data_IF_578552411164
#
_entry.id   IF_578552411164
#
_cell.length_a   1.000
_cell.length_b   1.000
_cell.length_c   1.000
_cell.angle_alpha   90.00
_cell.angle_beta   90.00
_cell.angle_gamma   90.00
#
_symmetry.space_group_name_H-M   'P 1'
#
loop_
_entity.id
_entity.type
_entity.pdbx_description
1 polymer ?
#
# COMPACT_ATOMS: atom_id res chain seq x y z
N UNK A 1 32.66 11.90 33.05
CA UNK A 1 32.20 10.66 32.74
C UNK A 1 30.93 9.99 32.90
N UNK A 2 29.73 10.54 33.66
CA UNK A 2 28.01 10.01 34.04
C UNK A 2 27.29 11.13 32.84
N UNK A 3 27.98 11.68 31.68
CA UNK A 3 27.15 12.55 30.93
C UNK A 3 27.59 12.33 29.66
N UNK A 4 28.60 11.02 29.06
CA UNK A 4 28.84 9.97 28.04
C UNK A 4 27.93 9.41 28.13
N UNK A 5 27.72 8.43 29.02
CA UNK A 5 26.96 7.14 28.85
C UNK A 5 25.71 7.55 29.14
N UNK A 6 25.15 8.79 29.65
CA UNK A 6 23.27 9.35 29.47
C UNK A 6 23.29 9.97 27.90
N UNK A 7 24.12 10.08 26.94
CA UNK A 7 24.41 10.67 25.30
C UNK A 7 24.22 9.11 24.76
N UNK A 8 24.73 8.24 25.30
CA UNK A 8 25.26 6.44 24.39
C UNK A 8 24.35 6.13 24.59
N UNK A 9 23.32 6.09 25.73
CA UNK A 9 22.23 5.72 26.38
C UNK A 9 21.06 6.42 25.47
N UNK A 10 20.73 7.27 25.31
CA UNK A 10 19.67 8.45 24.55
C UNK A 10 19.95 7.40 22.94
N UNK A 11 21.17 7.62 22.42
CA UNK A 11 21.98 7.37 21.13
C UNK A 11 21.50 6.10 20.63
N UNK A 12 21.05 4.74 21.46
CA UNK A 12 21.05 3.36 21.74
C UNK A 12 19.64 2.83 21.36
N UNK A 13 18.68 4.08 22.17
CA UNK A 13 17.17 4.14 22.62
C UNK A 13 16.73 4.46 21.46
N UNK A 14 16.94 5.35 19.99
CA UNK A 14 16.46 5.53 19.32
C UNK A 14 16.37 4.94 17.78
N UNK A 15 17.39 3.37 18.21
CA UNK A 15 17.65 2.63 16.93
C UNK A 15 16.79 1.19 16.91
N UNK A 16 15.75 1.71 17.67
CA UNK A 16 14.15 0.74 17.80
C UNK A 16 12.82 1.13 16.92
N UNK A 17 12.90 2.08 17.03
CA UNK A 17 11.66 2.02 16.12
C UNK A 17 11.89 2.22 14.55
N UNK A 18 12.62 0.99 14.09
CA UNK A 18 11.78 -0.02 13.31
C UNK A 18 10.69 -0.07 13.18
N UNK A 19 9.45 0.92 12.98
CA UNK A 19 8.11 0.11 12.45
C UNK A 19 7.84 -0.63 11.65
N UNK A 20 7.17 -1.87 11.65
CA UNK A 20 6.76 -2.75 10.51
C UNK A 20 5.59 -2.00 9.95
N UNK A 21 6.51 -1.60 8.58
CA UNK A 21 5.39 -0.71 8.07
C UNK A 21 4.69 -1.93 6.60
N UNK A 22 3.28 -1.93 6.76
CA UNK A 22 3.13 -2.80 5.36
C UNK A 22 4.04 -2.79 4.37
N UNK A 23 4.40 -3.42 3.24
CA UNK A 23 5.27 -3.16 1.86
C UNK A 23 4.38 -3.33 0.75
N UNK A 24 4.04 -2.10 -0.28
CA UNK A 24 3.45 -2.33 -1.43
C UNK A 24 4.66 -2.16 -2.45
N UNK A 25 4.39 -3.16 -3.30
CA UNK A 25 5.54 -3.50 -4.64
C UNK A 25 4.77 -3.10 -5.98
N UNK A 26 5.31 -2.64 -6.92
CA UNK A 26 4.84 -2.17 -8.14
C UNK A 26 4.84 -3.64 -9.02
N UNK A 27 4.31 -4.42 -9.28
CA UNK A 27 4.05 -5.59 -10.13
C UNK A 27 4.36 -5.24 -11.99
N UNK A 28 3.96 -4.08 -11.92
CA UNK A 28 3.83 -3.81 -13.32
C UNK A 28 3.70 -2.34 -13.59
N UNK A 29 4.11 -1.66 -14.71
CA UNK A 29 3.80 -1.08 -15.32
C UNK A 29 3.86 -0.60 -16.33
N UNK A 30 2.96 0.12 -16.99
CA UNK A 30 2.48 0.58 -18.61
C UNK A 30 2.75 2.35 -19.08
N UNK A 31 3.43 2.92 -19.95
CA UNK A 31 3.47 4.26 -20.06
C UNK A 31 3.05 3.84 -21.69
N UNK A 32 2.05 4.69 -22.13
CA UNK A 32 1.90 5.02 -23.39
C UNK A 32 3.06 5.25 -24.57
N UNK A 33 3.30 4.58 -25.60
CA UNK A 33 4.39 4.71 -26.41
C UNK A 33 4.33 6.29 -26.95
N UNK A 34 5.62 7.05 -27.16
CA UNK A 34 5.74 8.15 -27.68
C UNK A 34 4.90 9.32 -26.86
N UNK A 35 5.13 9.02 -25.71
CA UNK A 35 4.36 10.02 -24.22
C UNK A 35 5.59 11.02 -24.14
N UNK A 36 5.20 12.10 -25.11
CA UNK A 36 5.98 13.39 -24.06
C UNK A 36 5.91 13.89 -23.07
N UNK A 37 6.63 13.86 -22.02
CA UNK A 37 6.28 14.27 -20.40
C UNK A 37 5.93 16.06 -20.84
N UNK A 38 4.75 15.95 -19.74
CA UNK A 38 3.79 17.28 -20.10
C UNK A 38 4.08 17.70 -18.48
N UNK A 39 3.68 18.74 -18.27
CA UNK A 39 3.43 19.67 -17.10
C UNK A 39 2.08 19.43 -16.85
N UNK A 40 1.46 19.07 -15.69
CA UNK A 40 0.28 19.20 -15.63
C UNK A 40 -0.10 20.26 -14.41
N UNK A 41 -1.01 21.07 -14.58
CA UNK A 41 -1.43 22.23 -13.38
C UNK A 41 -2.15 21.91 -11.78
N UNK A 42 -2.97 20.44 -12.61
CA UNK A 42 -3.55 20.36 -11.27
C UNK A 42 -4.03 18.63 -11.55
N UNK A 43 -3.74 17.57 -10.39
CA UNK A 43 -4.16 16.58 -11.18
C UNK A 43 -5.42 15.76 -10.05
N UNK A 44 -6.04 15.38 -10.49
CA UNK A 44 -7.18 14.55 -9.49
C UNK A 44 -6.63 13.38 -9.07
N UNK A 45 -6.81 12.83 -7.83
CA UNK A 45 -6.82 11.76 -7.27
C UNK A 45 -8.31 11.38 -7.21
N UNK A 46 -8.58 9.59 -7.78
CA UNK A 46 -10.28 9.56 -7.83
C UNK A 46 -10.01 8.10 -7.43
N UNK A 47 -10.32 7.81 -6.14
CA UNK A 47 -11.09 6.62 -5.88
C UNK A 47 -11.99 6.04 -6.39
N UNK A 48 -11.94 4.91 -7.25
CA UNK A 48 -13.25 3.85 -7.49
C UNK A 48 -14.11 3.07 -6.32
N UNK A 49 -14.72 3.62 -5.39
CA UNK A 49 -15.06 3.36 -3.94
C UNK A 49 -16.08 3.72 -3.70
N UNK A 50 -17.05 2.99 -3.24
CA UNK A 50 -18.62 3.38 -2.72
C UNK A 50 -18.66 3.47 -1.37
N UNK A 51 -17.37 3.09 -0.63
CA UNK A 51 -16.89 3.14 0.58
C UNK A 51 -15.72 5.10 1.13
N UNK A 52 -16.74 5.86 1.45
CA UNK A 52 -15.86 7.24 1.51
C UNK A 52 -15.21 7.46 2.40
N UNK A 53 -14.96 7.09 3.70
CA UNK A 53 -14.23 6.58 4.40
C UNK A 53 -12.32 6.31 3.92
N UNK A 54 -12.88 4.73 2.91
CA UNK A 54 -11.40 4.29 2.34
C UNK A 54 -11.28 5.26 1.57
N UNK A 55 -11.90 5.48 0.91
CA UNK A 55 -11.62 6.45 -0.66
C UNK A 55 -11.20 7.65 -0.22
N UNK A 56 -11.64 8.51 0.25
CA UNK A 56 -11.05 9.90 1.20
C UNK A 56 -9.48 9.51 1.96
N UNK A 57 -9.08 8.72 2.33
CA UNK A 57 -8.36 8.06 3.35
C UNK A 57 -6.69 7.53 2.17
N UNK A 58 -7.30 6.73 1.48
CA UNK A 58 -6.17 6.97 0.06
C UNK A 58 -6.00 7.78 -1.02
N UNK A 59 -6.90 8.55 -1.17
CA UNK A 59 -6.78 9.91 -2.21
C UNK A 59 -6.08 11.03 -1.15
N UNK A 60 -5.96 11.28 0.01
CA UNK A 60 -5.42 11.91 1.16
C UNK A 60 -3.75 11.72 0.83
N UNK A 61 -3.62 10.24 0.65
CA UNK A 61 -2.39 9.35 1.35
C UNK A 61 -1.59 9.90 -0.29
N UNK A 62 -2.20 9.91 -1.17
CA UNK A 62 -1.88 9.84 -2.42
C UNK A 62 -1.30 11.34 -2.85
N UNK A 63 -2.31 12.15 -2.55
CA UNK A 63 -2.32 13.47 -2.67
C UNK A 63 -0.80 14.33 -1.78
N UNK A 64 -0.97 13.74 -0.48
CA UNK A 64 0.26 13.97 -0.08
C UNK A 64 1.65 14.04 -0.17
N UNK A 65 1.97 12.48 -1.06
CA UNK A 65 3.27 12.04 -1.65
C UNK A 65 3.31 12.95 -2.99
N UNK A 66 2.39 13.41 -3.54
CA UNK A 66 2.20 14.31 -5.20
C UNK A 66 2.66 15.52 -4.71
N UNK A 67 2.00 15.95 -3.29
CA UNK A 67 2.57 17.71 -2.90
C UNK A 67 3.96 17.32 -2.59
N UNK A 68 4.39 16.12 -1.90
CA UNK A 68 6.04 15.80 -1.45
C UNK A 68 6.87 16.65 -2.42
N UNK A 69 6.66 15.81 -3.72
CA UNK A 69 7.22 15.67 -4.98
C UNK A 69 6.83 17.04 -5.64
N UNK A 70 6.09 17.95 -5.31
CA UNK A 70 5.68 19.34 -5.67
C UNK A 70 4.96 19.85 -7.01
N UNK A 71 3.82 18.38 -7.29
CA UNK A 71 2.96 18.45 -8.06
C UNK A 71 1.61 18.94 -6.55
N UNK A 72 0.69 19.71 -7.87
CA UNK A 72 -0.41 20.35 -7.42
C UNK A 72 -1.75 19.14 -7.69
N UNK A 73 -2.59 18.59 -6.23
CA UNK A 73 -3.31 17.44 -6.73
C UNK A 73 -4.49 17.71 -5.66
N UNK A 74 -5.35 17.43 -6.00
CA UNK A 74 -6.86 17.02 -5.35
C UNK A 74 -7.51 16.01 -5.59
N UNK A 75 -8.50 15.66 -4.12
CA UNK A 75 -9.59 15.10 -3.81
C UNK A 75 -10.10 14.71 -4.54
N UNK A 76 -10.67 13.46 -5.32
CA UNK A 76 -11.23 12.79 -5.71
C UNK A 76 -13.21 13.28 -5.15
N UNK A 77 -12.73 12.34 -3.97
CA UNK A 77 -13.88 12.37 -2.89
C UNK A 77 -14.75 13.60 -2.62
N UNK A 78 -13.88 14.75 -3.05
CA UNK A 78 -14.21 16.44 -3.19
C UNK A 78 -15.58 16.74 -4.37
N UNK A 79 -14.83 16.58 -5.55
CA UNK A 79 -15.17 16.92 -6.65
C UNK A 79 -16.53 16.08 -7.26
N UNK A 80 -16.21 14.88 -6.98
CA UNK A 80 -17.18 13.94 -7.52
C UNK A 80 -17.79 12.86 -6.69
N UNK A 81 -19.10 13.04 -6.31
CA UNK A 81 -20.26 12.59 -5.30
C UNK A 81 -19.57 10.96 -5.91
N UNK A 82 -19.77 10.43 -4.75
CA UNK A 82 -19.76 8.54 -4.41
C UNK A 82 -21.10 8.18 -5.93
N UNK A 83 -22.18 8.63 -5.29
CA UNK A 83 -23.37 8.25 -6.23
C UNK A 83 -23.15 8.64 -7.81
N UNK A 84 -22.15 9.28 -8.35
CA UNK A 84 -21.73 9.53 -9.74
C UNK A 84 -20.95 8.75 -10.14
N UNK A 85 -20.18 7.69 -9.41
CA UNK A 85 -19.04 6.67 -9.96
C UNK A 85 -20.05 5.50 -9.11
N UNK A 86 -21.34 4.95 -9.56
CA UNK A 86 -21.61 4.12 -9.65
C UNK A 86 -22.31 3.35 -10.69
N UNK A 87 -21.40 2.43 -11.16
CA UNK A 87 -21.79 1.67 -12.09
C UNK A 87 -23.33 0.71 -12.52
N UNK A 88 -23.38 1.02 -13.98
CA UNK A 88 -24.22 0.12 -14.16
C UNK A 88 -24.06 -1.69 -13.73
N UNK A 89 -24.61 -2.40 -14.31
CA UNK A 89 -24.56 -3.91 -14.43
C UNK A 89 -23.39 -4.32 -15.33
N UNK A 90 -22.79 -3.32 -16.46
CA UNK A 90 -22.06 -3.94 -17.32
C UNK A 90 -20.61 -3.23 -17.10
N UNK A 91 -20.37 -2.88 -15.97
CA UNK A 91 -19.94 -1.72 -15.64
C UNK A 91 -19.04 -0.44 -15.79
N UNK A 92 -20.07 0.41 -16.85
CA UNK A 92 -20.50 1.39 -17.27
C UNK A 92 -20.61 2.40 -16.64
N UNK A 93 -20.37 3.82 -16.59
CA UNK A 93 -20.65 4.68 -15.97
C UNK A 93 -21.66 5.42 -16.82
N UNK A 94 -22.98 5.67 -16.15
CA UNK A 94 -23.87 6.22 -16.90
C UNK A 94 -23.09 7.37 -17.53
N UNK A 95 -24.09 7.87 -19.02
CA UNK A 95 -23.33 9.03 -20.01
C UNK A 95 -23.66 9.92 -19.19
N UNK A 96 -24.69 10.44 -18.40
CA UNK A 96 -24.90 11.76 -17.79
C UNK A 96 -24.06 11.82 -16.37
N UNK A 97 -24.20 11.06 -15.92
CA UNK A 97 -22.82 10.88 -15.20
C UNK A 97 -21.21 11.06 -15.26
N UNK A 98 -20.72 10.64 -16.79
CA UNK A 98 -19.80 11.29 -17.47
C UNK A 98 -19.56 12.89 -17.29
N UNK A 99 -20.63 13.04 -18.17
CA UNK A 99 -21.00 14.70 -18.46
C UNK A 99 -20.36 15.28 -17.33
N UNK A 100 -21.31 15.30 -16.38
CA UNK A 100 -21.34 15.52 -14.78
C UNK A 100 -19.65 15.72 -14.19
N UNK A 101 -19.23 14.93 -14.53
CA UNK A 101 -17.57 14.16 -13.90
C UNK A 101 -16.67 15.29 -14.68
N UNK A 102 -16.71 15.32 -16.23
CA UNK A 102 -16.08 16.17 -16.78
C UNK A 102 -16.31 17.18 -16.51
N UNK A 103 -17.35 17.80 -16.74
CA UNK A 103 -17.46 19.03 -15.90
C UNK A 103 -17.20 19.86 -15.05
N UNK A 104 -17.40 19.21 -14.26
CA UNK A 104 -16.40 19.53 -12.41
C UNK A 104 -15.32 19.79 -12.62
N UNK A 105 -14.65 18.48 -13.53
CA UNK A 105 -13.47 18.47 -13.19
C UNK A 105 -12.36 19.57 -13.88
N UNK A 106 -13.15 20.07 -15.22
CA UNK A 106 -12.67 21.24 -15.76
C UNK A 106 -13.49 22.55 -15.57
N UNK A 107 -14.31 22.56 -14.60
CA UNK A 107 -14.91 23.70 -13.68
C UNK A 107 -13.70 24.07 -12.50
N UNK A 108 -13.00 22.95 -12.08
CA UNK A 108 -11.53 22.65 -10.98
C UNK A 108 -10.07 23.17 -11.11
N UNK A 109 -10.16 23.40 -12.70
CA UNK A 109 -8.73 23.73 -13.56
C UNK A 109 -7.63 21.95 -13.44
N UNK A 110 -8.52 21.40 -13.55
CA UNK A 110 -8.04 19.57 -13.64
C UNK A 110 -7.70 19.35 -15.33
N UNK A 111 -6.58 18.72 -15.23
CA UNK A 111 -5.60 18.79 -16.64
C UNK A 111 -5.00 17.19 -16.73
N UNK A 112 -4.99 16.16 -15.40
CA UNK A 112 -4.35 15.07 -14.93
C UNK A 112 -5.41 14.34 -14.18
N UNK A 113 -5.62 13.18 -14.40
CA UNK A 113 -6.67 12.21 -13.44
C UNK A 113 -5.77 11.09 -13.26
N UNK A 114 -5.63 11.07 -12.09
CA UNK A 114 -4.96 9.87 -11.45
C UNK A 114 -6.03 8.23 -10.71
N UNK A 115 -6.88 7.67 -11.82
CA UNK A 115 -7.76 6.96 -10.84
C UNK A 115 -7.27 5.45 -10.68
N UNK A 116 -7.87 4.90 -9.62
CA UNK A 116 -7.59 3.88 -8.67
C UNK A 116 -8.75 3.24 -8.20
N UNK A 117 -8.80 1.74 -8.42
CA UNK A 117 -9.70 1.03 -8.51
C UNK A 117 -9.09 -0.34 -7.55
N UNK A 118 -9.14 -0.86 -6.27
CA UNK A 118 -9.00 -1.84 -5.91
C UNK A 118 -9.96 -3.64 -6.78
N UNK A 119 -8.64 -4.01 -7.12
CA UNK A 119 -9.01 -5.42 -8.35
C UNK A 119 -9.34 -6.75 -7.07
N UNK A 120 -8.88 -6.50 -6.26
CA UNK A 120 -8.82 -8.12 -5.82
C UNK A 120 -8.11 -7.60 -4.20
N UNK A 121 -8.89 -9.00 -3.81
CA UNK A 121 -8.31 -9.05 -2.01
C UNK A 121 -7.93 -10.76 -1.67
N UNK A 122 -6.86 -11.10 -1.97
CA UNK A 122 -6.78 -12.29 -1.93
C UNK A 122 -6.44 -12.90 -0.48
N UNK A 123 -7.16 -13.37 0.09
CA UNK A 123 -6.48 -13.92 1.33
C UNK A 123 -6.20 -15.65 1.08
N UNK A 124 -5.11 -16.10 1.85
CA UNK A 124 -4.59 -17.37 2.14
C UNK A 124 -4.56 -17.34 4.05
N UNK A 125 -4.61 -18.68 3.72
CA UNK A 125 -3.63 -19.37 5.45
C UNK A 125 -2.84 -20.02 5.53
N UNK A 126 -1.24 -19.52 5.68
CA UNK A 126 -0.36 -20.27 5.88
C UNK A 126 0.03 -21.06 7.18
N UNK A 127 0.62 -22.49 6.97
CA UNK A 127 0.27 -22.95 8.14
C UNK A 127 2.32 -22.58 8.83
N UNK A 128 2.64 -22.08 9.65
CA UNK A 128 3.96 -21.83 10.57
C UNK A 128 4.32 -22.72 11.05
N UNK A 129 5.11 -23.50 10.59
CA UNK A 129 6.07 -24.67 11.40
C UNK A 129 6.45 -24.42 12.52
N UNK A 130 6.09 -24.84 13.75
CA UNK A 130 7.03 -24.21 15.25
C UNK A 130 8.47 -24.72 15.16
N UNK A 131 9.48 -24.29 15.43
CA UNK A 131 10.58 -24.95 15.62
C UNK A 131 11.23 -25.56 16.92
N UNK A 132 11.27 -26.96 16.31
CA UNK A 132 12.10 -27.67 17.79
C UNK A 132 12.79 -26.91 18.52
N UNK A 133 12.84 -26.57 19.83
CA UNK A 133 13.66 -25.90 20.73
C UNK A 133 14.27 -27.55 21.33
N UNK A 134 15.61 -27.04 20.62
CA UNK A 134 16.48 -28.05 21.14
C UNK A 134 17.24 -27.10 21.92
N UNK A 135 16.58 -27.86 23.56
CA UNK A 135 17.33 -27.33 24.93
C UNK A 135 19.17 -28.50 24.93
N UNK A 136 19.77 -28.05 24.95
CA UNK A 136 21.50 -29.05 25.19
C UNK A 136 21.05 -29.70 26.98
N UNK A 137 20.82 -30.49 27.16
CA UNK A 137 21.14 -31.23 28.37
C UNK A 137 22.37 -31.21 28.90
N UNK A 138 22.96 -30.25 29.54
CA UNK A 138 24.15 -30.58 30.28
C UNK A 138 24.14 -30.56 31.38
N UNK A 139 24.55 -31.83 32.20
CA UNK A 139 24.65 -31.80 33.44
C UNK A 139 23.88 -32.86 34.28
N UNK A 140 23.50 -33.51 33.72
CA UNK A 140 22.82 -34.90 33.92
C UNK A 140 23.80 -35.89 34.07
N UNK A 141 23.89 -36.51 35.50
CA UNK A 141 24.88 -37.28 35.42
C UNK A 141 23.77 -38.54 35.84
N UNK A 142 24.19 -39.78 34.88
CA UNK A 142 23.22 -40.65 34.50
C UNK A 142 22.95 -41.03 33.46
N UNK A 143 22.76 -42.16 32.93
CA UNK A 143 22.05 -42.56 31.95
C UNK A 143 20.20 -42.59 32.10
N UNK A 144 19.78 -42.57 33.27
CA UNK A 144 18.14 -42.51 33.48
C UNK A 144 18.04 -40.82 33.42
N UNK A 145 19.05 -39.89 33.92
CA UNK A 145 18.79 -38.35 33.82
C UNK A 145 18.63 -38.11 33.12
N UNK A 146 20.05 -38.21 31.81
CA UNK A 146 19.95 -38.33 30.34
C UNK A 146 19.00 -38.87 29.38
N UNK A 147 18.19 -39.59 29.94
CA UNK A 147 17.16 -40.55 28.83
C UNK A 147 15.92 -39.35 29.03
N UNK A 148 15.72 -39.03 30.46
CA UNK A 148 14.50 -38.44 31.21
C UNK A 148 14.44 -36.84 30.29
N UNK A 149 16.12 -36.63 30.60
CA UNK A 149 15.88 -35.19 29.94
C UNK A 149 15.75 -35.26 28.60
N UNK A 150 16.66 -36.01 27.80
CA UNK A 150 15.72 -36.14 26.42
C UNK A 150 14.83 -36.01 26.02
N UNK A 151 14.02 -37.13 26.66
CA UNK A 151 12.40 -37.53 25.99
C UNK A 151 11.50 -36.19 26.29
N UNK A 152 11.67 -35.60 27.80
CA UNK A 152 11.03 -34.26 27.74
C UNK A 152 11.43 -32.93 26.79
N UNK A 153 13.04 -33.61 26.34
CA UNK A 153 13.47 -32.39 25.03
C UNK A 153 12.50 -32.67 23.18
N UNK A 154 12.55 -34.18 23.72
CA UNK A 154 11.87 -34.25 22.00
C UNK A 154 10.85 -34.82 22.16
N UNK A 155 9.83 -34.11 23.47
CA UNK A 155 8.13 -34.63 23.19
C UNK A 155 7.64 -33.55 24.00
N UNK A 156 8.02 -32.60 24.71
CA UNK A 156 7.65 -31.85 26.09
C UNK A 156 8.10 -30.25 25.48
N UNK A 157 8.69 -30.11 24.37
CA UNK A 157 8.73 -28.88 23.85
C UNK A 157 8.28 -28.26 22.63
N UNK A 158 7.79 -29.51 21.83
CA UNK A 158 6.94 -28.89 20.25
C UNK A 158 6.21 -27.87 20.64
N UNK A 159 6.50 -26.71 19.97
CA UNK A 159 5.14 -25.40 19.89
C UNK A 159 4.72 -25.93 18.53
N UNK A 160 3.69 -26.07 18.49
CA UNK A 160 2.45 -26.84 17.54
C UNK A 160 2.45 -25.73 16.15
N UNK A 161 3.38 -25.02 16.36
CA UNK A 161 3.39 -23.77 15.07
C UNK A 161 1.99 -23.08 14.74
N UNK A 162 1.43 -21.90 14.31
CA UNK A 162 0.58 -21.06 13.90
C UNK A 162 -0.28 -21.26 12.45
N UNK A 163 -1.05 -20.78 12.55
CA UNK A 163 -1.87 -20.52 11.36
C UNK A 163 -2.05 -18.59 10.87
N UNK A 164 -1.20 -18.43 10.04
CA UNK A 164 -1.25 -17.17 9.73
C UNK A 164 -2.25 -16.66 8.75
N UNK A 165 -2.75 -15.80 8.75
CA UNK A 165 -4.15 -15.23 7.92
C UNK A 165 -3.21 -14.25 7.38
N UNK A 166 -2.91 -14.35 5.61
CA UNK A 166 -2.20 -13.26 4.85
C UNK A 166 -3.24 -12.83 4.14
N UNK A 167 -3.21 -11.59 3.79
CA UNK A 167 -4.26 -10.70 2.84
C UNK A 167 -3.32 -9.58 1.83
N UNK A 168 -3.80 -10.03 0.43
CA UNK A 168 -2.71 -8.86 -0.08
C UNK A 168 -4.23 -8.60 -1.45
N UNK A 169 -3.45 -7.37 -1.25
CA UNK A 169 -4.58 -5.92 -1.94
C UNK A 169 -3.55 -5.57 -3.21
N UNK A 170 -4.63 -6.51 -4.30
CA UNK A 170 -4.10 -5.78 -5.62
C UNK A 170 -4.88 -4.28 -6.61
N UNK A 171 -4.32 -3.28 -6.59
CA UNK A 171 -5.06 -2.02 -6.91
C UNK A 171 -4.43 -1.69 -8.33
N UNK A 172 -5.28 -1.41 -9.20
CA UNK A 172 -4.93 -1.02 -10.44
C UNK A 172 -5.07 0.45 -10.71
N UNK A 173 -3.83 1.35 -10.77
CA UNK A 173 -4.15 2.43 -10.72
C UNK A 173 -3.38 3.00 -12.08
N UNK A 174 -4.75 4.20 -13.61
CA UNK A 174 -4.38 4.14 -14.42
C UNK A 174 -4.25 6.30 -14.24
N UNK A 175 -3.62 6.35 -15.11
CA UNK A 175 -3.30 8.28 -15.20
C UNK A 175 -3.40 8.22 -16.44
N UNK A 176 -4.79 9.80 -16.77
CA UNK A 176 -5.24 10.05 -17.79
C UNK A 176 -4.95 11.36 -18.12
N UNK A 177 -5.05 11.89 -19.15
CA UNK A 177 -5.23 13.29 -19.69
C UNK A 177 -7.03 13.58 -19.74
N UNK A 178 -6.85 14.68 -18.69
CA UNK A 178 -8.42 15.29 -18.87
C UNK A 178 -9.13 15.46 -20.02
N UNK A 179 -8.12 16.42 -20.68
CA UNK A 179 -8.78 16.90 -22.02
C UNK A 179 -9.03 15.99 -23.31
N UNK A 180 -8.47 14.76 -23.22
CA UNK A 180 -8.68 13.96 -24.07
C UNK A 180 -9.00 12.64 -23.85
N UNK A 181 -8.72 12.19 -22.94
CA UNK A 181 -9.56 11.32 -22.39
C UNK A 181 -8.71 9.96 -22.63
N UNK A 182 -7.03 10.77 -22.57
CA UNK A 182 -6.22 9.74 -23.09
C UNK A 182 -5.48 8.74 -21.81
N UNK A 183 -5.22 7.52 -22.17
CA UNK A 183 -4.61 6.71 -20.64
C UNK A 183 -3.04 6.60 -21.18
N UNK A 184 -2.33 7.71 -20.36
CA UNK A 184 -1.03 7.57 -20.63
C UNK A 184 0.01 6.67 -19.41
N UNK A 185 -0.15 6.37 -18.49
CA UNK A 185 0.27 5.14 -18.11
C UNK A 185 -0.70 4.68 -16.75
N UNK A 186 -0.22 3.08 -16.54
CA UNK A 186 -1.18 2.22 -15.92
C UNK A 186 -0.52 1.64 -14.83
N UNK A 187 -0.82 1.33 -13.63
CA UNK A 187 0.33 0.47 -13.06
C UNK A 187 -0.49 -0.47 -12.04
N UNK A 188 0.13 -1.95 -11.92
CA UNK A 188 -0.41 -2.76 -10.87
C UNK A 188 0.28 -2.90 -9.97
N UNK A 189 -0.44 -2.74 -8.38
CA UNK A 189 0.37 -2.81 -7.41
C UNK A 189 -0.16 -3.60 -6.47
N UNK A 190 0.55 -4.20 -5.23
CA UNK A 190 0.02 -5.56 -4.81
C UNK A 190 0.70 -4.73 -3.36
N UNK A 191 -0.31 -5.08 -2.11
CA UNK A 191 0.35 -4.49 -0.58
C UNK A 191 -0.25 -5.99 0.41
N UNK A 192 0.73 -5.94 0.75
CA UNK A 192 0.84 -7.71 1.36
C UNK A 192 0.79 -6.92 2.75
N UNK A 193 -0.58 -7.78 3.46
CA UNK A 193 -0.50 -7.80 5.14
C UNK A 193 -0.79 -6.44 5.67
N UNK A 194 -1.60 -5.45 5.31
CA UNK A 194 -1.36 -4.38 5.99
C UNK A 194 -2.31 -4.10 7.46
N UNK A 195 -1.30 -3.26 8.18
CA UNK A 195 -2.25 -3.79 9.53
C UNK A 195 -3.39 -2.69 9.92
N UNK A 196 -3.49 -1.94 8.99
CA UNK A 196 -4.60 -0.76 9.03
C UNK A 196 -5.24 0.21 7.74
N UNK A 197 -6.08 0.27 6.99
CA UNK A 197 -6.22 1.60 6.33
C UNK A 197 -5.20 2.07 5.91
N UNK A 198 -4.52 3.07 7.41
CA UNK A 198 -3.74 4.23 7.11
C UNK A 198 -2.32 3.27 7.07
N UNK A 199 -2.27 2.52 7.12
CA UNK A 199 -0.74 1.51 6.58
C UNK A 199 -0.84 1.25 5.37
N UNK A 200 -1.75 0.51 4.96
CA UNK A 200 -2.10 0.56 3.49
C UNK A 200 -1.60 1.85 2.71
N UNK A 201 -2.51 2.83 3.14
CA UNK A 201 -2.85 4.40 2.29
C UNK A 201 -1.14 5.12 1.95
N UNK A 202 -0.86 4.87 3.00
CA UNK A 202 0.45 5.26 3.27
C UNK A 202 1.93 4.56 2.18
N UNK A 203 1.68 3.12 2.87
CA UNK A 203 2.48 2.15 1.52
C UNK A 203 1.98 2.45 0.23
N UNK A 204 0.95 2.18 0.27
CA UNK A 204 0.02 2.22 -1.76
C UNK A 204 0.54 3.56 -1.87
N UNK A 205 0.25 4.88 -1.30
CA UNK A 205 0.81 6.35 -1.66
C UNK A 205 2.27 6.46 -2.21
N UNK A 206 2.90 6.10 -1.46
CA UNK A 206 4.33 6.40 -1.18
C UNK A 206 4.67 5.61 -2.57
N UNK A 207 5.17 3.91 -2.75
CA UNK A 207 5.41 3.61 -3.85
C UNK A 207 4.90 3.43 -5.40
N UNK A 208 3.33 4.36 -5.16
CA UNK A 208 2.23 4.46 -6.01
C UNK A 208 2.88 5.60 -7.06
N UNK A 209 3.18 6.74 -6.13
CA UNK A 209 3.93 8.16 -6.52
C UNK A 209 5.41 7.98 -6.62
N UNK A 210 6.18 6.80 -6.12
CA UNK A 210 7.87 6.97 -6.23
C UNK A 210 7.60 6.64 -8.12
N UNK A 211 6.92 5.24 -8.27
CA UNK A 211 6.73 4.90 -9.55
C UNK A 211 6.34 5.57 -10.66
N UNK A 212 5.19 6.54 -10.84
CA UNK A 212 4.42 6.91 -11.29
C UNK A 212 5.57 8.55 -11.79
N UNK A 213 6.35 9.39 -10.74
CA UNK A 213 7.23 10.06 -11.28
C UNK A 213 8.36 9.85 -12.02
N UNK A 214 8.49 8.73 -11.48
CA UNK A 214 10.02 7.83 -12.33
C UNK A 214 10.07 7.27 -13.49
N UNK A 215 8.59 7.20 -13.78
CA UNK A 215 7.86 7.08 -15.53
C UNK A 215 8.43 8.08 -16.18
N UNK A 216 8.36 9.46 -15.73
CA UNK A 216 9.09 10.45 -16.42
C UNK A 216 7.97 11.05 -17.40
N UNK A 217 6.41 10.81 -17.52
CA UNK A 217 5.28 11.11 -17.64
C UNK A 217 5.03 12.57 -17.84
N UNK A 218 5.10 13.21 -16.11
CA UNK A 218 4.61 14.31 -15.72
C UNK A 218 5.96 14.78 -15.43
N UNK A 219 6.11 16.59 -15.72
CA UNK A 219 7.15 17.48 -15.02
C UNK A 219 6.25 18.44 -14.48
N UNK A 220 7.26 18.60 -13.42
CA UNK A 220 7.13 20.26 -12.49
C UNK A 220 6.71 21.43 -13.42
#
# INVERSE_FOLDING_TARGET
MKKIYIRLSIASTLLFLSSCSSVTTIDGTWTKPETVAQTYHSIVVLGLSKDIIKRSTIENSIINELTKNGFHALAGSVLVPSNLIDVDSDGKLDKYAKEIIADKLKAAGVDGALVFVLKDVEKSISYVPGTPTYTPVYGMYGFSGYYRGTYNNMYGGVDPGYYQQNSNYKVTTNFYNVANEQLLWSALSETMNPSSLNDFSASYGSALVKSFVESGIIRK
#
